data_IF_266625967906
#
_entry.id   IF_266625967906
#
_cell.length_a   1.000
_cell.length_b   1.000
_cell.length_c   1.000
_cell.angle_alpha   90.00
_cell.angle_beta   90.00
_cell.angle_gamma   90.00
#
_symmetry.space_group_name_H-M   'P 1'
#
loop_
_entity.id
_entity.type
_entity.pdbx_description
1 polymer ?
#
# COMPACT_ATOMS: atom_id res chain seq x y z
N UNK A 1 3.33 9.16 -11.57
CA UNK A 1 2.42 9.87 -10.61
C UNK A 1 2.79 11.48 -11.49
N UNK A 2 2.07 12.23 -10.59
CA UNK A 2 1.93 13.52 -10.83
C UNK A 2 1.91 14.45 -9.22
N UNK A 3 2.12 15.51 -8.93
CA UNK A 3 1.85 16.11 -7.57
C UNK A 3 1.82 17.26 -7.60
N UNK A 4 1.32 18.54 -7.51
CA UNK A 4 1.08 19.64 -6.24
C UNK A 4 1.64 19.76 -4.69
N UNK A 5 1.33 21.09 -4.91
CA UNK A 5 1.09 21.20 -3.46
C UNK A 5 0.07 20.78 -2.60
N UNK A 6 -1.05 20.05 -3.52
CA UNK A 6 -1.57 19.57 -2.51
C UNK A 6 -1.55 17.97 -2.29
N UNK A 7 -0.68 17.25 -2.85
CA UNK A 7 -0.79 15.82 -3.11
C UNK A 7 -0.25 15.34 -4.12
N UNK A 8 -0.07 13.96 -4.73
CA UNK A 8 0.31 13.21 -5.26
C UNK A 8 -0.85 12.25 -6.08
N UNK A 9 -0.63 12.16 -6.99
CA UNK A 9 -1.83 10.97 -7.76
C UNK A 9 -1.36 10.16 -8.66
N UNK A 10 -2.17 8.76 -8.83
CA UNK A 10 -1.36 8.61 -10.47
C UNK A 10 -2.12 9.31 -11.50
N UNK A 11 -1.57 8.74 -12.72
CA UNK A 11 -2.05 9.06 -14.28
C UNK A 11 -2.04 8.05 -14.82
N UNK A 12 -2.89 8.20 -15.75
CA UNK A 12 -3.03 7.21 -17.04
C UNK A 12 -3.13 8.13 -18.09
N UNK A 13 -2.13 8.26 -19.04
CA UNK A 13 -2.23 8.63 -20.46
C UNK A 13 -2.19 7.75 -21.57
N UNK A 14 -3.11 8.17 -22.76
CA UNK A 14 -3.29 7.16 -23.75
C UNK A 14 -2.94 7.47 -25.17
N UNK A 15 -2.27 8.56 -24.82
CA UNK A 15 -1.24 9.22 -25.95
C UNK A 15 0.08 9.64 -25.55
N UNK A 16 1.10 9.99 -26.11
CA UNK A 16 2.30 10.20 -26.03
C UNK A 16 1.88 11.57 -25.90
N UNK A 17 1.27 12.78 -25.08
CA UNK A 17 1.87 14.05 -25.01
C UNK A 17 3.80 14.62 -24.60
N UNK A 18 4.68 13.63 -24.81
CA UNK A 18 5.61 14.21 -24.63
C UNK A 18 6.42 14.66 -23.09
N UNK A 19 5.31 13.50 -22.23
CA UNK A 19 5.91 14.53 -21.03
C UNK A 19 7.09 13.80 -20.34
N UNK A 20 7.73 14.98 -19.79
CA UNK A 20 9.41 14.35 -19.16
C UNK A 20 9.09 14.29 -17.86
N UNK A 21 9.63 13.06 -17.00
CA UNK A 21 9.69 12.83 -15.86
C UNK A 21 10.73 14.55 -15.13
N UNK A 22 10.20 14.47 -14.18
CA UNK A 22 10.74 16.04 -13.88
C UNK A 22 11.02 17.41 -13.88
N UNK A 23 10.16 17.54 -15.18
CA UNK A 23 9.14 19.29 -15.21
C UNK A 23 8.13 19.02 -14.99
N UNK A 24 7.84 20.79 -14.72
CA UNK A 24 6.52 21.14 -14.21
C UNK A 24 5.61 21.51 -15.38
N UNK A 25 4.22 21.00 -15.19
CA UNK A 25 3.34 21.68 -16.74
C UNK A 25 2.07 21.76 -16.34
N UNK A 26 1.70 22.80 -16.94
CA UNK A 26 -0.04 23.01 -16.75
C UNK A 26 -0.44 22.26 -17.54
N UNK A 27 -1.63 21.60 -17.15
CA UNK A 27 -2.80 20.58 -17.77
C UNK A 27 -3.90 20.55 -17.72
N UNK A 28 -4.44 21.32 -19.25
CA UNK A 28 -5.85 21.40 -19.49
C UNK A 28 -6.95 20.35 -19.80
N UNK A 29 -7.83 19.91 -19.24
CA UNK A 29 -8.99 19.43 -20.03
C UNK A 29 -8.27 17.60 -19.71
N UNK A 30 -8.07 17.27 -18.26
CA UNK A 30 -7.60 16.05 -17.33
C UNK A 30 -9.01 15.73 -17.04
N UNK A 31 -9.32 14.64 -16.91
CA UNK A 31 -10.72 14.19 -16.02
C UNK A 31 -10.04 12.80 -14.31
N UNK A 32 -11.19 13.04 -13.93
CA UNK A 32 -10.52 12.03 -12.10
C UNK A 32 -11.65 10.63 -13.08
N UNK A 33 -11.07 9.90 -13.10
CA UNK A 33 -11.59 7.95 -13.03
C UNK A 33 -11.33 7.58 -11.00
N UNK A 34 -12.24 7.35 -10.70
CA UNK A 34 -11.69 6.63 -9.66
C UNK A 34 -12.24 4.81 -9.99
N UNK A 35 -10.87 4.62 -9.76
CA UNK A 35 -10.73 2.79 -10.01
C UNK A 35 -9.25 2.93 -8.78
N UNK A 36 -9.84 1.93 -7.80
CA UNK A 36 -8.75 2.02 -6.73
C UNK A 36 -7.77 3.29 -6.17
N UNK A 37 -9.11 4.00 -5.67
CA UNK A 37 -8.44 5.54 -5.61
C UNK A 37 -8.68 6.45 -6.78
N UNK A 38 -8.44 7.88 -6.56
CA UNK A 38 -8.09 8.65 -7.82
C UNK A 38 -7.69 8.65 -8.77
N UNK A 39 -7.32 8.59 -9.99
CA UNK A 39 -6.70 8.68 -10.99
C UNK A 39 -6.78 9.46 -12.02
N UNK A 40 -5.83 10.04 -12.52
CA UNK A 40 -6.08 11.40 -13.39
C UNK A 40 -6.02 11.17 -14.82
N UNK A 41 -6.37 11.63 -15.44
CA UNK A 41 -6.84 10.88 -16.77
C UNK A 41 -6.56 11.66 -18.41
N UNK A 42 -5.62 11.67 -18.89
CA UNK A 42 -5.66 12.03 -20.03
C UNK A 42 -5.93 11.26 -21.46
N UNK A 43 -6.67 12.01 -22.34
CA UNK A 43 -6.85 12.13 -23.82
C UNK A 43 -6.50 12.69 -24.74
N UNK A 44 -6.88 12.66 -26.14
CA UNK A 44 -6.53 13.15 -26.54
C UNK A 44 -6.39 14.92 -27.11
N UNK A 45 -7.82 15.52 -26.05
CA UNK A 45 -7.84 17.08 -25.97
C UNK A 45 -7.14 17.40 -24.25
N UNK A 46 -6.51 16.72 -23.74
CA UNK A 46 -5.71 17.01 -23.00
C UNK A 46 -4.46 17.71 -23.60
N UNK A 47 -4.13 19.02 -22.67
CA UNK A 47 -2.95 19.30 -23.76
C UNK A 47 -1.71 19.94 -22.02
N UNK A 48 -0.66 20.15 -22.42
CA UNK A 48 -0.04 20.30 -21.49
C UNK A 48 0.97 21.61 -21.94
N UNK A 49 1.44 22.04 -21.43
CA UNK A 49 2.52 23.18 -21.30
C UNK A 49 3.46 23.29 -20.12
N UNK A 50 4.73 23.08 -20.90
CA UNK A 50 5.84 23.11 -19.58
C UNK A 50 5.78 23.99 -18.91
N UNK A 51 5.86 24.34 -17.57
CA UNK A 51 6.17 25.43 -16.84
C UNK A 51 7.51 25.64 -16.99
N UNK A 52 8.31 26.80 -17.27
CA UNK A 52 9.94 27.74 -16.75
C UNK A 52 9.98 27.95 -15.57
N UNK A 53 8.60 28.48 -14.78
CA UNK A 53 9.01 29.04 -13.18
C UNK A 53 7.60 28.20 -12.96
N UNK A 54 7.87 27.46 -11.76
CA UNK A 54 7.25 27.07 -10.83
C UNK A 54 7.23 27.19 -9.21
N UNK A 55 6.08 27.09 -8.74
CA UNK A 55 5.98 27.38 -7.29
C UNK A 55 5.87 25.69 -6.63
N UNK A 56 6.19 24.68 -7.29
CA UNK A 56 5.98 23.64 -6.80
C UNK A 56 6.89 22.83 -5.82
N UNK A 57 6.62 22.22 -5.22
CA UNK A 57 7.28 21.38 -4.21
C UNK A 57 8.81 20.51 -5.02
N UNK A 58 9.59 20.70 -4.74
CA UNK A 58 10.90 19.79 -5.09
C UNK A 58 10.41 18.38 -5.43
N UNK A 59 11.12 17.54 -6.18
CA UNK A 59 10.39 16.36 -6.61
C UNK A 59 10.87 15.50 -5.65
N UNK A 60 11.97 15.73 -4.43
CA UNK A 60 12.22 14.82 -3.36
C UNK A 60 11.06 14.65 -2.10
N UNK A 61 10.12 15.78 -2.22
CA UNK A 61 9.02 15.68 -1.77
C UNK A 61 8.01 14.68 -1.83
N UNK A 62 7.82 14.08 -3.33
CA UNK A 62 6.96 13.99 -3.76
C UNK A 62 7.78 12.26 -3.92
N UNK A 63 8.82 11.99 -3.80
CA UNK A 63 9.88 10.28 -3.39
C UNK A 63 9.60 9.54 -2.36
N UNK A 64 8.98 11.01 -1.28
CA UNK A 64 9.17 10.08 -0.24
C UNK A 64 7.21 9.42 0.78
N UNK A 65 6.62 10.24 -0.24
CA UNK A 65 5.27 9.87 -0.14
C UNK A 65 4.70 11.35 0.84
N UNK A 66 3.62 11.35 0.58
CA UNK A 66 3.24 12.77 1.89
C UNK A 66 2.87 12.06 2.81
N UNK A 67 2.80 12.67 3.78
CA UNK A 67 2.55 12.81 5.34
C UNK A 67 0.87 13.17 5.45
N UNK A 68 0.00 11.80 5.98
CA UNK A 68 -1.31 12.20 6.37
C UNK A 68 -1.76 11.65 7.63
N UNK A 69 -3.00 12.11 8.56
CA UNK A 69 -3.66 11.28 9.16
C UNK A 69 -4.72 10.27 8.06
N UNK A 70 -5.33 9.46 9.22
CA UNK A 70 -6.33 8.57 8.68
C UNK A 70 -7.63 9.59 8.41
N UNK A 71 -7.88 10.42 9.38
CA UNK A 71 -9.11 11.48 8.79
C UNK A 71 -8.84 12.14 8.07
N UNK A 72 -7.62 12.60 7.49
CA UNK A 72 -7.64 13.37 6.28
C UNK A 72 -7.55 12.41 5.29
N UNK A 73 -6.95 10.87 4.87
CA UNK A 73 -7.55 10.38 4.35
C UNK A 73 -8.82 9.88 3.86
N UNK A 74 -9.56 9.84 5.15
CA UNK A 74 -11.06 9.65 4.75
C UNK A 74 -11.74 10.99 4.33
N UNK A 75 -11.62 11.94 4.75
CA UNK A 75 -11.75 12.58 4.20
C UNK A 75 -11.79 13.03 2.30
N UNK A 76 -10.71 12.43 2.02
CA UNK A 76 -9.76 12.27 1.02
C UNK A 76 -10.46 11.52 -0.13
N UNK A 77 -11.25 10.67 0.74
CA UNK A 77 -11.59 9.33 -0.14
C UNK A 77 -10.34 7.75 -0.73
N UNK A 78 -8.82 8.35 0.16
CA UNK A 78 -7.98 7.66 -0.04
C UNK A 78 -6.41 8.69 -0.64
N UNK A 79 -5.52 8.03 -0.44
CA UNK A 79 -4.62 8.33 -1.76
C UNK A 79 -3.35 7.56 -1.93
N UNK A 80 -2.67 7.76 -2.84
CA UNK A 80 -1.29 6.86 -3.63
C UNK A 80 -0.84 7.72 -2.87
N UNK A 81 0.86 6.57 -2.53
CA UNK A 81 2.08 7.04 -1.82
C UNK A 81 1.15 7.86 -0.58
N UNK A 82 0.56 7.38 0.26
CA UNK A 82 0.45 7.99 1.83
C UNK A 82 1.74 7.93 2.64
N UNK A 83 1.73 8.09 3.36
CA UNK A 83 2.64 7.98 4.29
C UNK A 83 2.28 8.32 5.97
N UNK A 84 2.06 7.18 6.94
CA UNK A 84 1.02 7.62 8.12
C UNK A 84 1.71 6.89 9.07
N UNK A 85 1.85 7.41 10.69
CA UNK A 85 2.99 7.51 11.71
C UNK A 85 1.46 6.95 12.63
N UNK A 86 1.72 5.67 13.14
CA UNK A 86 0.59 4.97 14.40
C UNK A 86 1.50 3.74 14.62
N UNK A 87 0.32 3.26 15.07
CA UNK A 87 0.32 1.62 15.99
C UNK A 87 -0.47 0.57 15.62
N UNK A 88 0.32 -0.69 15.67
CA UNK A 88 -0.43 -1.57 15.42
C UNK A 88 -1.21 -1.47 16.54
N UNK A 89 -2.62 -1.76 16.03
CA UNK A 89 -3.39 -1.82 17.44
C UNK A 89 -3.77 -3.83 18.10
N UNK A 90 -4.07 -4.18 16.64
CA UNK A 90 -4.36 -5.51 16.64
C UNK A 90 -3.87 -6.43 15.16
N UNK A 91 -3.42 -7.35 15.63
CA UNK A 91 -3.37 -8.74 14.75
C UNK A 91 -4.40 -9.66 14.11
N UNK A 92 -5.19 -9.50 13.25
CA UNK A 92 -6.37 -10.03 12.42
C UNK A 92 -6.50 -11.40 11.67
N UNK A 93 -7.14 -11.84 12.35
CA UNK A 93 -7.83 -13.34 11.40
C UNK A 93 -7.22 -13.31 9.68
N UNK A 94 -6.86 -14.47 9.62
CA UNK A 94 -5.64 -14.33 8.35
C UNK A 94 -4.36 -13.64 8.54
N UNK A 95 -3.63 -13.31 9.37
CA UNK A 95 -2.74 -13.22 9.25
C UNK A 95 -1.26 -14.45 9.68
N UNK A 96 -0.48 -14.31 9.26
CA UNK A 96 0.66 -15.53 9.04
C UNK A 96 0.58 -16.69 8.00
N UNK A 97 0.66 -17.82 7.79
CA UNK A 97 0.63 -18.29 6.68
C UNK A 97 -0.16 -18.36 6.18
N UNK A 98 -0.49 -18.20 4.99
CA UNK A 98 -1.61 -18.14 3.52
C UNK A 98 -1.42 -19.00 2.77
N UNK A 99 -2.09 -19.59 1.83
CA UNK A 99 -2.40 -20.16 0.47
C UNK A 99 -3.07 -19.24 -0.64
N UNK A 100 -1.92 -19.21 -1.62
CA UNK A 100 -2.70 -18.28 -2.91
C UNK A 100 -2.64 -19.78 -4.05
N UNK A 101 -3.55 -19.53 -5.16
CA UNK A 101 -3.54 -20.35 -6.34
C UNK A 101 -2.57 -19.78 -7.27
N UNK A 102 -1.44 -20.52 -7.21
CA UNK A 102 -0.59 -20.26 -8.56
C UNK A 102 -0.37 -19.79 -9.68
N UNK A 103 -1.64 -19.91 -10.11
CA UNK A 103 -1.58 -18.87 -11.19
C UNK A 103 -2.92 -17.36 -11.24
N UNK A 104 -3.32 -17.53 -10.92
CA UNK A 104 -4.54 -16.79 -10.05
C UNK A 104 -3.83 -15.74 -8.77
N UNK A 105 -2.82 -16.25 -8.17
CA UNK A 105 -2.08 -15.27 -7.06
C UNK A 105 -3.57 -15.18 -6.26
N UNK A 106 -4.87 -15.65 -5.84
CA UNK A 106 -6.05 -15.33 -5.38
C UNK A 106 -5.70 -15.86 -4.08
N UNK A 107 -6.00 -15.59 -3.12
CA UNK A 107 -6.38 -16.24 -1.86
C UNK A 107 -6.93 -17.22 -1.75
N UNK A 108 -6.46 -18.64 -1.04
CA UNK A 108 -7.23 -19.28 -0.73
C UNK A 108 -7.87 -19.53 0.42
N UNK A 109 -8.86 -19.46 0.56
CA UNK A 109 -9.81 -19.63 2.15
C UNK A 109 -9.61 -20.86 2.58
N UNK A 110 -10.11 -20.83 3.98
CA UNK A 110 -9.78 -22.57 4.86
C UNK A 110 -11.38 -23.27 4.07
N UNK A 111 -11.48 -24.46 3.87
CA UNK A 111 -12.28 -25.42 3.24
C UNK A 111 -11.78 -25.31 1.47
N UNK A 112 -11.72 -24.70 1.06
CA UNK A 112 -11.03 -24.65 -0.39
C UNK A 112 -9.89 -25.79 -1.03
N UNK A 113 -10.23 -25.57 -2.27
CA UNK A 113 -9.35 -26.87 -2.68
C UNK A 113 -7.79 -26.07 -2.68
N UNK A 114 -6.72 -26.91 -1.96
CA UNK A 114 -5.52 -26.78 -2.18
C UNK A 114 -4.68 -27.47 -2.88
N UNK A 115 -4.67 -28.49 -4.30
CA UNK A 115 -4.16 -28.88 -5.55
C UNK A 115 -2.81 -28.21 -5.59
N UNK A 116 -3.45 -26.50 -6.32
CA UNK A 116 -2.60 -25.52 -6.78
C UNK A 116 -1.97 -24.26 -5.72
N UNK A 117 -2.02 -24.68 -4.75
CA UNK A 117 -2.09 -23.35 -3.76
C UNK A 117 -0.19 -23.40 -3.70
N UNK A 118 -0.25 -22.35 -3.37
CA UNK A 118 1.63 -22.13 -2.98
C UNK A 118 1.38 -21.62 -1.54
N UNK A 119 2.63 -21.48 -0.81
CA UNK A 119 2.19 -20.90 0.54
C UNK A 119 3.36 -19.21 0.52
N UNK A 120 2.22 -18.67 1.12
CA UNK A 120 2.62 -16.93 1.60
C UNK A 120 2.43 -16.65 2.81
N UNK A 121 3.21 -15.46 2.96
CA UNK A 121 2.81 -14.84 4.17
C UNK A 121 1.94 -13.16 4.07
N UNK A 122 1.42 -13.02 5.52
CA UNK A 122 1.10 -11.73 5.50
C UNK A 122 0.45 -11.21 6.49
N UNK A 123 0.57 -9.93 6.70
CA UNK A 123 -0.02 -9.49 8.43
C UNK A 123 -1.29 -9.04 7.83
N UNK A 124 -2.55 -8.75 8.63
CA UNK A 124 -3.54 -8.08 8.57
C UNK A 124 -3.71 -7.70 9.93
N UNK A 125 -3.47 -6.19 10.01
CA UNK A 125 -3.60 -5.70 11.31
C UNK A 125 -4.29 -4.53 11.46
N UNK A 126 -5.07 -3.94 12.58
CA UNK A 126 -5.81 -2.40 12.75
C UNK A 126 -4.85 -1.52 13.20
N UNK A 127 -4.61 -0.63 12.33
CA UNK A 127 -3.73 0.55 12.40
C UNK A 127 -4.16 1.53 12.70
N UNK A 128 -3.88 2.29 13.93
CA UNK A 128 -4.32 3.25 14.54
C UNK A 128 -3.20 4.20 14.30
N UNK A 129 -3.64 5.86 14.05
CA UNK A 129 -2.90 7.25 14.49
C UNK A 129 -3.75 8.09 15.15
N UNK A 130 -4.35 7.57 16.05
CA UNK A 130 -5.18 8.50 16.65
C UNK A 130 -6.05 9.27 16.38
N UNK A 131 -5.92 9.84 15.27
CA UNK A 131 -7.13 10.43 14.47
C UNK A 131 -8.02 9.30 13.84
N UNK A 132 -7.69 8.05 13.85
CA UNK A 132 -8.67 6.96 13.16
C UNK A 132 -8.10 5.77 13.37
N UNK A 133 -8.62 4.93 12.27
CA UNK A 133 -8.25 3.22 12.51
C UNK A 133 -8.40 2.85 10.95
N UNK A 134 -7.62 2.11 11.00
CA UNK A 134 -7.72 1.46 9.46
C UNK A 134 -7.46 0.11 9.21
N UNK A 135 -7.87 -0.84 8.30
CA UNK A 135 -6.99 -2.17 8.44
C UNK A 135 -6.23 -2.20 7.27
N UNK A 136 -4.55 -2.64 7.86
CA UNK A 136 -3.58 -2.59 6.83
C UNK A 136 -3.44 -4.01 6.50
N UNK A 137 -2.88 -4.46 5.37
CA UNK A 137 -2.28 -5.64 4.67
C UNK A 137 -0.88 -5.38 4.53
N UNK A 138 0.17 -6.15 5.06
CA UNK A 138 1.18 -6.52 4.59
C UNK A 138 2.06 -7.26 4.01
N UNK A 139 2.42 -7.32 3.04
CA UNK A 139 2.69 -8.00 2.18
C UNK A 139 3.93 -9.11 2.37
N UNK A 140 4.13 -10.83 1.81
CA UNK A 140 5.32 -11.03 2.61
C UNK A 140 6.40 -10.39 2.70
N UNK A 141 7.10 -10.22 1.77
CA UNK A 141 8.21 -8.79 1.84
C UNK A 141 8.70 -7.88 3.17
N UNK A 142 7.31 -7.52 3.59
CA UNK A 142 7.62 -5.97 4.79
C UNK A 142 7.06 -7.66 5.74
N UNK A 143 6.38 -8.36 6.09
CA UNK A 143 6.47 -9.23 6.93
C UNK A 143 7.18 -10.01 7.54
N UNK A 144 8.36 -10.12 6.56
CA UNK A 144 8.93 -10.83 6.82
C UNK A 144 10.77 -10.33 7.31
N UNK A 145 10.57 -9.13 7.39
CA UNK A 145 11.58 -7.80 7.46
C UNK A 145 10.99 -7.70 8.86
N UNK A 146 9.85 -7.34 9.20
CA UNK A 146 9.17 -7.22 10.67
C UNK A 146 9.58 -7.80 11.29
N UNK A 147 9.16 -9.35 10.93
CA UNK A 147 8.98 -10.64 12.24
C UNK A 147 10.80 -10.95 12.00
N UNK A 148 11.19 -10.97 11.31
CA UNK A 148 13.19 -11.29 11.00
C UNK A 148 13.01 -12.80 10.40
N UNK A 149 12.08 -12.78 9.75
CA UNK A 149 12.36 -14.69 9.41
C UNK A 149 11.49 -14.80 7.69
N UNK A 150 12.13 -15.49 6.97
CA UNK A 150 11.85 -15.73 5.79
C UNK A 150 10.48 -16.74 5.74
N UNK A 151 9.37 -17.15 4.42
CA UNK A 151 8.77 -17.88 4.59
C UNK A 151 9.49 -19.08 4.74
N UNK A 152 10.44 -19.72 4.68
CA UNK A 152 10.53 -20.95 4.46
C UNK A 152 10.98 -21.51 5.95
N UNK A 153 11.51 -20.46 6.96
CA UNK A 153 12.01 -20.55 8.02
C UNK A 153 10.73 -20.34 9.19
N UNK A 154 9.57 -19.33 8.87
CA UNK A 154 8.26 -19.82 8.78
C UNK A 154 7.77 -20.82 8.79
N UNK A 155 7.98 -21.75 7.40
CA UNK A 155 7.29 -23.24 7.82
C UNK A 155 7.75 -24.33 8.74
N UNK A 156 8.87 -24.21 8.84
CA UNK A 156 9.81 -24.66 9.24
C UNK A 156 8.97 -24.70 10.76
N UNK A 157 9.13 -23.71 11.70
CA UNK A 157 8.44 -22.83 12.51
C UNK A 157 7.56 -23.61 13.08
N UNK A 158 6.50 -23.70 11.79
CA UNK A 158 5.02 -23.72 12.50
C UNK A 158 4.85 -25.15 12.19
N UNK A 159 5.73 -26.41 12.00
CA UNK A 159 5.92 -27.92 11.79
C UNK A 159 6.09 -27.63 12.78
N UNK A 160 7.66 -27.37 13.88
CA UNK A 160 7.92 -27.52 14.75
C UNK A 160 6.97 -26.92 16.49
N UNK A 161 6.15 -26.31 16.29
CA UNK A 161 5.50 -25.49 16.94
C UNK A 161 3.98 -26.25 16.63
N UNK A 162 3.68 -26.70 16.56
CA UNK A 162 2.15 -27.67 16.64
C UNK A 162 1.25 -26.74 15.74
N UNK A 163 1.69 -26.08 15.38
CA UNK A 163 0.47 -25.28 14.59
C UNK A 163 0.51 -23.70 14.04
N UNK A 164 -0.27 -23.02 13.09
CA UNK A 164 0.02 -21.42 12.75
C UNK A 164 -0.08 -20.63 13.32
N UNK A 165 -0.87 -21.02 14.32
CA UNK A 165 -1.43 -20.24 15.76
C UNK A 165 0.23 -19.41 16.47
N UNK A 166 1.24 -20.10 16.84
CA UNK A 166 2.54 -19.66 17.30
C UNK A 166 3.00 -18.88 16.27
N UNK A 167 2.92 -18.77 15.38
CA UNK A 167 3.34 -17.89 14.22
C UNK A 167 2.30 -16.35 14.21
N UNK A 168 1.32 -16.58 14.42
CA UNK A 168 0.57 -15.57 14.53
C UNK A 168 0.89 -14.78 16.00
N UNK A 169 1.07 -15.41 17.07
CA UNK A 169 1.36 -15.13 18.45
C UNK A 169 2.93 -14.45 18.10
N UNK A 170 3.75 -15.11 17.63
CA UNK A 170 4.71 -13.97 17.05
C UNK A 170 5.04 -12.87 16.55
N UNK A 171 4.08 -13.12 15.81
CA UNK A 171 3.34 -11.68 15.09
C UNK A 171 3.22 -10.76 15.94
N UNK A 172 2.12 -11.31 16.76
CA UNK A 172 1.54 -10.57 17.88
C UNK A 172 3.12 -9.52 18.95
N UNK A 173 3.77 -10.05 19.64
CA UNK A 173 4.86 -9.70 20.34
C UNK A 173 5.49 -9.27 19.40
N UNK A 174 6.12 -9.14 18.24
CA UNK A 174 6.60 -8.42 17.55
C UNK A 174 6.38 -6.73 16.94
N UNK A 175 4.88 -7.30 17.01
CA UNK A 175 3.95 -5.58 16.01
C UNK A 175 3.51 -5.24 17.06
N UNK A 176 2.33 -5.98 17.84
CA UNK A 176 1.48 -5.05 18.97
C UNK A 176 1.86 -3.75 19.30
N UNK A 177 1.14 -2.63 19.72
CA UNK A 177 2.32 -1.33 19.89
C UNK A 177 2.96 -1.06 19.62
N UNK A 178 3.54 -1.41 18.85
CA UNK A 178 4.73 -0.63 18.24
C UNK A 178 4.50 0.33 17.74
N UNK A 179 5.35 1.23 17.63
CA UNK A 179 5.15 2.51 16.49
C UNK A 179 5.70 2.53 15.07
N UNK A 180 4.74 2.62 14.10
CA UNK A 180 5.22 1.96 12.49
C UNK A 180 5.05 3.24 12.22
N UNK A 181 6.11 3.54 11.06
CA UNK A 181 5.82 4.58 10.05
C UNK A 181 5.23 3.53 7.98
N UNK A 182 3.83 3.68 7.73
CA UNK A 182 3.81 2.67 7.04
C UNK A 182 3.67 3.79 5.54
N UNK A 183 4.13 3.04 4.52
CA UNK A 183 4.38 4.03 3.00
C UNK A 183 3.30 2.87 2.26
N UNK A 184 2.04 3.57 1.88
CA UNK A 184 1.14 2.82 1.57
C UNK A 184 0.20 3.32 0.75
N UNK A 185 -0.46 2.22 -0.54
CA UNK A 185 -2.04 2.92 -0.86
C UNK A 185 -2.97 2.94 -0.21
N UNK A 186 -3.91 4.02 0.12
CA UNK A 186 -5.10 3.83 0.67
C UNK A 186 -6.41 3.94 0.16
N UNK A 187 -7.67 3.14 0.19
CA UNK A 187 -8.47 3.69 -1.11
C UNK A 187 -9.88 3.06 -0.11
#
# INVERSE_FOLDING_TARGET
>A
NIGDQSGTCRFTSWEDHGIVAGKAYSVENAYVKEFNGPDLQFGEYSKFTELENDDLPSLSNYETGMNYTLAQLDERNGASDAVIEGHVFNIREGSGLIFRDKETKRLIRNGEDRKNAEPDLRVKMIFDDGSGSCTAYLNREITEKLIGRDLNSCLEFVKENFGPEALVEEMEDALLLKPLKLSCLLY
#
